data_IF_486525392737
#
_entry.id   IF_486525392737
#
_cell.length_a   1.000
_cell.length_b   1.000
_cell.length_c   1.000
_cell.angle_alpha   90.00
_cell.angle_beta   90.00
_cell.angle_gamma   90.00
#
_symmetry.space_group_name_H-M   'P 1'
#
loop_
_entity.id
_entity.type
_entity.pdbx_description
1 polymer ?
#
# COMPACT_ATOMS: atom_id res chain seq x y z
N UNK A 1 -19.81 10.59 -11.73
CA UNK A 1 -20.02 10.47 -10.15
C UNK A 1 -20.09 11.96 -9.39
N UNK A 2 -20.23 12.43 -8.20
CA UNK A 2 -20.02 13.39 -7.89
C UNK A 2 -18.85 14.11 -7.66
N UNK A 3 -18.36 15.35 -8.25
CA UNK A 3 -17.38 16.22 -7.31
C UNK A 3 -15.93 15.81 -8.40
N UNK A 4 -16.26 15.62 -9.46
CA UNK A 4 -15.02 14.93 -10.44
C UNK A 4 -14.91 15.68 -11.79
N UNK A 5 -13.55 15.29 -11.90
CA UNK A 5 -12.79 15.62 -13.49
C UNK A 5 -12.22 14.86 -13.95
N UNK A 6 -12.89 14.94 -15.58
CA UNK A 6 -13.52 13.86 -15.92
C UNK A 6 -12.32 14.83 -17.62
N UNK A 7 -11.27 14.07 -18.32
CA UNK A 7 -11.27 13.35 -19.96
C UNK A 7 -12.13 12.60 -20.07
N UNK A 8 -12.37 13.23 -21.40
CA UNK A 8 -13.29 12.12 -22.28
C UNK A 8 -12.48 12.05 -23.74
N UNK A 9 -12.47 10.79 -24.07
CA UNK A 9 -11.23 10.68 -25.53
C UNK A 9 -11.98 9.29 -26.29
N UNK A 10 -12.15 9.75 -27.44
CA UNK A 10 -12.44 8.78 -28.45
C UNK A 10 -11.69 8.83 -30.16
N UNK A 11 -11.55 8.19 -31.02
CA UNK A 11 -11.06 8.69 -32.29
C UNK A 11 -12.28 8.22 -33.00
N UNK A 12 -12.55 8.82 -34.28
CA UNK A 12 -13.73 8.92 -34.72
C UNK A 12 -13.37 7.85 -36.18
N UNK A 13 -14.33 7.83 -37.08
CA UNK A 13 -14.20 6.83 -38.03
C UNK A 13 -13.41 7.22 -39.54
N UNK A 14 -12.67 8.58 -39.29
CA UNK A 14 -11.57 9.28 -40.18
C UNK A 14 -10.07 9.20 -39.70
N UNK A 15 -9.96 8.59 -38.17
CA UNK A 15 -8.90 8.62 -37.54
C UNK A 15 -8.71 9.50 -36.63
N UNK A 16 -9.31 10.82 -36.86
CA UNK A 16 -9.28 12.10 -35.50
C UNK A 16 -9.43 11.57 -34.15
N UNK A 17 -8.29 11.82 -33.87
CA UNK A 17 -8.51 11.94 -32.20
C UNK A 17 -8.98 13.13 -31.50
N UNK A 18 -9.97 12.92 -30.45
CA UNK A 18 -10.51 13.75 -29.66
C UNK A 18 -10.47 13.22 -28.25
N UNK A 19 -9.85 14.32 -27.73
CA UNK A 19 -10.39 14.28 -25.98
C UNK A 19 -11.29 15.51 -25.62
N UNK A 20 -12.32 15.94 -24.69
CA UNK A 20 -13.21 16.43 -23.95
C UNK A 20 -12.89 16.90 -22.59
N UNK A 21 -12.72 17.72 -22.28
CA UNK A 21 -12.54 18.12 -21.01
C UNK A 21 -13.95 18.12 -20.41
N UNK A 22 -14.35 17.83 -18.97
CA UNK A 22 -15.40 17.59 -18.78
C UNK A 22 -15.29 17.71 -16.98
N UNK A 23 -16.49 17.63 -16.16
CA UNK A 23 -16.62 18.05 -15.06
C UNK A 23 -17.92 17.57 -14.90
N UNK A 24 -18.28 17.43 -13.20
CA UNK A 24 -19.23 17.02 -12.52
C UNK A 24 -19.72 17.13 -11.43
N UNK A 25 -20.47 18.02 -10.70
CA UNK A 25 -20.76 18.52 -9.59
C UNK A 25 -21.90 17.67 -8.49
N UNK A 26 -22.36 16.62 -9.53
CA UNK A 26 -23.41 15.59 -9.23
C UNK A 26 -23.57 14.35 -9.47
N UNK A 27 -24.11 13.41 -9.11
CA UNK A 27 -24.28 12.76 -10.14
C UNK A 27 -25.54 12.46 -11.19
N UNK A 28 -24.69 12.63 -11.77
CA UNK A 28 -25.17 12.90 -13.25
C UNK A 28 -24.37 12.76 -14.46
N UNK A 29 -24.56 13.13 -15.77
CA UNK A 29 -24.00 13.18 -17.07
C UNK A 29 -23.16 14.29 -16.95
N UNK A 30 -21.31 14.14 -17.31
CA UNK A 30 -20.48 15.26 -16.98
C UNK A 30 -20.95 16.51 -17.94
N UNK A 31 -20.68 17.43 -17.58
CA UNK A 31 -21.11 18.50 -18.45
C UNK A 31 -19.72 18.80 -19.01
N UNK A 32 -19.35 19.74 -19.97
CA UNK A 32 -17.84 20.05 -20.96
C UNK A 32 -17.55 21.33 -20.15
N UNK A 33 -16.71 21.38 -19.75
CA UNK A 33 -15.91 22.40 -19.68
C UNK A 33 -15.65 23.86 -20.86
N UNK A 34 -15.99 24.95 -20.60
CA UNK A 34 -16.31 25.86 -21.77
C UNK A 34 -15.50 26.88 -21.38
N UNK A 35 -14.71 26.71 -20.11
CA UNK A 35 -14.33 27.90 -19.82
C UNK A 35 -12.46 27.71 -19.92
N UNK A 36 -11.81 26.81 -19.94
CA UNK A 36 -10.55 26.55 -19.89
C UNK A 36 -10.88 24.93 -20.82
N UNK A 37 -9.60 24.49 -21.39
CA UNK A 37 -9.13 23.12 -22.08
C UNK A 37 -7.83 22.83 -21.45
N UNK A 38 -8.04 21.41 -20.14
CA UNK A 38 -7.13 21.13 -19.61
C UNK A 38 -6.32 19.95 -20.04
N UNK A 39 -7.57 19.42 -20.77
CA UNK A 39 -7.20 17.41 -21.40
C UNK A 39 -6.40 18.02 -22.99
N UNK A 40 -5.16 17.77 -23.08
CA UNK A 40 -4.32 17.44 -24.70
C UNK A 40 -4.36 16.07 -25.32
N UNK A 41 -5.14 15.92 -26.13
CA UNK A 41 -4.38 14.32 -26.84
C UNK A 41 -3.43 14.49 -27.45
N UNK A 42 -2.94 13.16 -27.60
CA UNK A 42 -1.32 13.40 -27.99
C UNK A 42 -0.79 12.46 -29.06
N UNK A 43 -1.82 11.19 -28.88
CA UNK A 43 -1.81 10.25 -30.16
C UNK A 43 -3.03 9.51 -29.60
N UNK A 44 -3.06 8.53 -30.87
CA UNK A 44 -4.22 7.60 -30.31
C UNK A 44 -4.19 6.49 -31.75
N UNK A 45 -4.36 5.06 -31.22
CA UNK A 45 -4.78 3.96 -32.16
C UNK A 45 -6.17 3.57 -31.75
N UNK A 46 -6.69 2.73 -32.64
CA UNK A 46 -7.71 2.21 -33.12
C UNK A 46 -7.50 0.53 -33.55
N UNK A 47 -7.38 -0.62 -32.29
CA UNK A 47 -6.91 -1.85 -32.82
C UNK A 47 -7.88 -3.01 -32.27
N UNK A 48 -8.24 -4.01 -33.46
CA UNK A 48 -9.11 -4.80 -32.72
C UNK A 48 -10.26 -4.57 -31.62
N UNK A 49 -10.75 -3.79 -31.51
CA UNK A 49 -11.60 -3.52 -30.89
C UNK A 49 -11.64 -2.70 -29.26
N UNK A 50 -9.77 -2.05 -29.32
CA UNK A 50 -9.16 -1.38 -28.45
C UNK A 50 -8.72 -0.38 -28.79
N UNK A 51 -9.21 0.66 -27.97
CA UNK A 51 -9.17 2.54 -27.73
C UNK A 51 -7.77 2.80 -27.10
N UNK A 52 -6.80 3.54 -27.99
CA UNK A 52 -5.65 3.38 -26.62
C UNK A 52 -5.48 4.88 -26.90
N UNK A 53 -5.46 6.07 -26.15
CA UNK A 53 -5.05 7.39 -26.77
C UNK A 53 -4.37 8.04 -25.64
N UNK A 54 -3.08 8.29 -25.88
CA UNK A 54 -2.23 8.74 -25.02
C UNK A 54 -2.36 10.84 -25.18
N UNK A 55 -2.50 11.05 -23.53
CA UNK A 55 -2.74 12.54 -23.57
C UNK A 55 -2.22 12.65 -22.52
N UNK A 56 -2.06 14.34 -22.53
CA UNK A 56 -1.34 15.00 -21.07
C UNK A 56 -2.38 16.06 -20.58
N UNK A 57 -2.18 16.92 -19.10
CA UNK A 57 -2.86 17.72 -18.44
C UNK A 57 -1.80 18.39 -17.42
N UNK A 58 -1.92 19.09 -17.08
CA UNK A 58 -1.32 19.64 -15.75
C UNK A 58 -1.47 18.92 -14.49
N UNK A 59 -0.67 18.98 -13.58
CA UNK A 59 -0.91 18.02 -12.31
C UNK A 59 -1.85 19.39 -11.74
N UNK A 60 -2.05 20.58 -11.41
CA UNK A 60 -3.23 21.61 -11.19
C UNK A 60 -2.82 22.83 -12.32
N UNK A 61 -4.34 22.63 -12.85
CA UNK A 61 -4.33 23.50 -13.89
C UNK A 61 -4.97 25.05 -13.32
N UNK A 62 -4.97 25.23 -12.15
CA UNK A 62 -5.50 26.32 -11.17
C UNK A 62 -6.81 26.77 -11.74
N UNK A 63 -7.86 25.40 -12.79
CA UNK A 63 -9.22 25.70 -13.14
C UNK A 63 -9.94 25.08 -11.75
N UNK A 64 -11.44 25.56 -11.41
CA UNK A 64 -12.32 25.55 -10.10
C UNK A 64 -12.55 24.18 -10.74
N UNK A 65 -13.04 24.22 -12.15
CA UNK A 65 -14.15 22.33 -12.52
C UNK A 65 -13.39 21.41 -12.40
N UNK A 66 -11.81 21.36 -11.82
CA UNK A 66 -11.04 20.83 -12.13
C UNK A 66 -10.33 20.27 -10.81
N UNK A 67 -9.53 18.80 -10.58
CA UNK A 67 -8.86 18.55 -9.31
C UNK A 67 -7.67 18.62 -9.01
N UNK A 68 -7.27 19.28 -8.50
CA UNK A 68 -5.68 18.63 -8.68
C UNK A 68 -5.37 17.69 -8.44
N UNK A 69 -4.45 17.05 -8.66
CA UNK A 69 -3.31 16.37 -8.87
C UNK A 69 -2.52 16.65 -7.99
N UNK A 70 -2.63 15.70 -6.62
CA UNK A 70 -1.46 16.08 -5.57
C UNK A 70 -0.78 14.85 -4.94
N UNK A 71 0.03 15.03 -4.41
CA UNK A 71 1.04 14.01 -3.53
C UNK A 71 0.33 13.40 -2.98
N UNK A 72 0.71 11.69 -2.86
CA UNK A 72 0.09 10.91 -2.29
C UNK A 72 -1.38 10.01 -3.05
N UNK A 73 -2.28 9.48 -2.67
CA UNK A 73 -3.29 9.00 -3.22
C UNK A 73 -4.10 9.54 -3.71
N UNK A 74 -4.42 9.30 -5.10
CA UNK A 74 -5.33 9.94 -6.03
C UNK A 74 -6.44 8.53 -6.41
N UNK A 75 -8.13 9.02 -6.62
CA UNK A 75 -9.04 8.18 -6.47
C UNK A 75 -9.29 8.43 -8.24
N UNK A 76 -8.93 7.73 -8.67
CA UNK A 76 -8.97 7.60 -10.49
C UNK A 76 -10.48 7.01 -10.67
N UNK A 77 -11.29 7.37 -11.55
CA UNK A 77 -12.51 6.40 -11.84
C UNK A 77 -12.20 6.44 -13.45
N UNK A 78 -13.07 5.55 -14.24
CA UNK A 78 -12.69 5.04 -15.30
C UNK A 78 -14.58 4.32 -15.76
N UNK A 79 -14.62 4.96 -17.12
CA UNK A 79 -15.74 4.65 -17.62
C UNK A 79 -15.78 4.26 -19.17
N UNK A 80 -16.06 3.14 -19.71
CA UNK A 80 -16.14 2.86 -21.39
C UNK A 80 -17.24 2.76 -22.11
N UNK A 81 -17.36 3.75 -23.10
CA UNK A 81 -18.83 3.92 -24.26
C UNK A 81 -18.71 1.96 -24.90
N UNK A 82 -19.42 1.88 -26.00
CA UNK A 82 -19.34 0.80 -27.34
C UNK A 82 -19.38 1.97 -28.37
N UNK A 83 -19.51 2.51 -28.79
CA UNK A 83 -20.00 3.82 -29.55
C UNK A 83 -19.27 5.13 -29.18
N UNK A 84 -18.82 5.90 -30.31
CA UNK A 84 -18.30 7.08 -29.81
C UNK A 84 -19.38 7.67 -30.13
N UNK A 85 -19.09 9.12 -29.04
CA UNK A 85 -20.11 10.28 -28.98
C UNK A 85 -20.29 10.57 -30.05
N UNK A 86 -21.64 11.35 -30.05
CA UNK A 86 -22.39 11.57 -31.47
C UNK A 86 -23.25 13.06 -31.20
N UNK A 87 -23.02 13.83 -32.53
CA UNK A 87 -22.23 13.23 -33.42
C UNK A 87 -21.08 13.22 -33.37
N UNK A 88 -20.57 12.60 -34.31
CA UNK A 88 -18.83 12.45 -34.13
C UNK A 88 -18.46 13.83 -34.65
N UNK A 89 -17.51 13.84 -33.72
CA UNK A 89 -16.59 15.51 -33.76
C UNK A 89 -16.66 15.78 -32.08
N UNK A 90 -16.06 17.16 -31.80
CA UNK A 90 -15.71 17.61 -30.77
C UNK A 90 -16.53 18.26 -30.21
N UNK A 91 -17.86 18.27 -30.31
CA UNK A 91 -19.42 18.38 -29.71
C UNK A 91 -20.04 17.34 -29.60
N UNK A 92 -19.43 15.67 -29.88
CA UNK A 92 -20.07 14.72 -29.52
C UNK A 92 -20.53 14.94 -27.80
N UNK A 93 -21.72 14.01 -28.00
CA UNK A 93 -22.73 13.60 -26.51
C UNK A 93 -22.40 12.58 -26.19
N UNK A 94 -21.58 12.10 -25.46
CA UNK A 94 -21.25 10.68 -24.65
C UNK A 94 -22.76 10.13 -24.27
N UNK A 95 -22.60 8.55 -24.04
CA UNK A 95 -23.84 8.16 -23.94
C UNK A 95 -23.80 7.20 -22.35
N UNK A 96 -24.94 6.61 -21.51
CA UNK A 96 -24.64 6.06 -20.40
C UNK A 96 -23.69 5.06 -20.42
N UNK A 97 -22.85 4.56 -19.83
CA UNK A 97 -21.49 3.72 -19.73
C UNK A 97 -22.29 2.06 -19.54
N UNK A 98 -23.23 2.17 -18.88
CA UNK A 98 -23.89 1.38 -18.13
C UNK A 98 -22.65 0.62 -16.76
N UNK A 99 -22.74 -0.72 -16.69
CA UNK A 99 -21.54 -1.59 -15.59
C UNK A 99 -20.04 -1.46 -16.17
N UNK A 100 -19.93 -0.41 -17.34
CA UNK A 100 -18.71 -0.45 -17.97
C UNK A 100 -18.02 0.40 -17.32
N UNK A 101 -17.66 0.86 -15.82
CA UNK A 101 -17.35 1.63 -15.44
C UNK A 101 -16.16 1.14 -14.23
N UNK A 102 -15.62 1.38 -13.25
CA UNK A 102 -14.86 1.45 -12.05
C UNK A 102 -13.97 2.36 -11.48
N UNK A 103 -13.26 2.33 -10.30
CA UNK A 103 -12.70 3.18 -9.60
C UNK A 103 -11.16 2.63 -9.13
N UNK A 104 -10.08 3.09 -8.80
CA UNK A 104 -8.94 3.18 -8.34
C UNK A 104 -8.43 3.85 -7.97
N UNK A 105 -8.18 3.75 -6.46
CA UNK A 105 -6.89 4.56 -5.75
C UNK A 105 -5.49 4.30 -6.11
N UNK A 106 -4.60 5.04 -6.31
CA UNK A 106 -3.42 4.86 -6.87
C UNK A 106 -2.51 6.30 -6.76
N UNK A 107 -1.17 6.19 -6.46
CA UNK A 107 -0.36 7.53 -6.07
C UNK A 107 0.19 7.90 -8.44
N UNK A 108 -0.59 8.62 -8.48
CA UNK A 108 0.02 9.51 -9.76
C UNK A 108 1.45 9.85 -9.85
N UNK A 109 1.82 11.16 -8.69
CA UNK A 109 3.15 11.12 -8.66
C UNK A 109 4.59 10.33 -8.05
N UNK A 110 3.97 9.49 -7.34
CA UNK A 110 5.21 8.55 -7.29
C UNK A 110 5.99 7.93 -8.08
N UNK A 111 6.95 8.60 -8.98
CA UNK A 111 8.09 8.24 -9.85
C UNK A 111 9.52 7.71 -8.98
N UNK A 112 8.90 6.47 -8.30
CA UNK A 112 10.55 6.26 -7.34
C UNK A 112 9.90 4.64 -8.59
N UNK A 113 10.79 4.03 -9.07
CA UNK A 113 10.94 2.97 -9.88
C UNK A 113 10.53 1.84 -8.88
N UNK A 114 9.54 1.05 -8.50
CA UNK A 114 9.67 0.01 -7.96
C UNK A 114 11.10 -1.13 -8.07
N UNK A 115 11.87 -1.58 -7.16
CA UNK A 115 12.94 -2.31 -7.51
C UNK A 115 12.65 -3.21 -8.20
N UNK A 116 13.38 -3.91 -8.95
CA UNK A 116 13.29 -5.08 -10.18
C UNK A 116 13.86 -5.93 -8.71
N UNK A 117 13.75 -7.30 -9.47
CA UNK A 117 14.52 -8.62 -9.25
C UNK A 117 15.86 -8.18 -9.67
N UNK A 118 16.44 -7.54 -10.68
CA UNK A 118 18.10 -7.54 -10.85
C UNK A 118 18.12 -6.27 -9.85
N UNK A 119 17.77 -5.68 -9.18
CA UNK A 119 17.64 -4.66 -8.20
C UNK A 119 18.55 -5.38 -6.71
N UNK A 120 17.84 -6.28 -6.45
CA UNK A 120 18.52 -7.43 -5.39
C UNK A 120 19.29 -9.24 -6.34
N UNK A 121 19.73 -8.65 -7.29
CA UNK A 121 19.83 -10.12 -7.70
C UNK A 121 21.82 -9.99 -7.24
N UNK A 122 22.08 -11.71 -6.92
CA UNK A 122 23.29 -12.35 -6.16
C UNK A 122 23.27 -11.86 -4.57
N UNK A 123 22.31 -11.38 -4.31
CA UNK A 123 22.54 -10.84 -2.66
C UNK A 123 21.82 -12.08 -1.64
N UNK A 124 22.31 -12.12 -0.66
CA UNK A 124 22.03 -13.17 0.50
C UNK A 124 20.53 -12.91 0.68
N UNK A 125 19.90 -13.38 0.94
CA UNK A 125 18.00 -13.78 1.39
C UNK A 125 17.71 -14.17 2.40
N UNK A 126 16.67 -13.32 3.24
CA UNK A 126 16.09 -14.52 4.57
C UNK A 126 14.43 -14.19 4.33
N UNK A 127 14.14 -15.76 4.44
CA UNK A 127 12.51 -15.96 4.25
C UNK A 127 11.66 -16.01 5.59
N UNK A 128 10.23 -15.52 5.91
CA UNK A 128 9.85 -15.03 6.67
C UNK A 128 8.39 -15.59 6.24
N UNK A 129 8.01 -16.83 6.05
CA UNK A 129 6.95 -17.50 5.21
C UNK A 129 6.39 -18.66 6.00
N UNK A 130 4.66 -18.56 5.63
CA UNK A 130 4.00 -19.72 6.08
C UNK A 130 4.81 -20.97 5.73
N UNK A 131 4.13 -22.53 5.81
CA UNK A 131 4.48 -23.68 4.74
C UNK A 131 3.16 -23.91 5.12
N UNK A 132 2.50 -24.23 3.65
CA UNK A 132 1.01 -24.86 3.14
C UNK A 132 0.12 -24.58 4.40
N UNK A 133 -0.02 -23.08 5.10
CA UNK A 133 -0.77 -23.34 6.07
C UNK A 133 -2.50 -23.17 5.80
N UNK A 134 -2.97 -24.21 6.51
CA UNK A 134 -4.54 -24.36 5.76
C UNK A 134 -5.35 -22.84 6.19
N UNK A 135 -5.63 -21.94 5.80
CA UNK A 135 -6.39 -20.83 5.73
C UNK A 135 -8.10 -21.07 6.29
N UNK A 136 -8.17 -20.92 7.92
CA UNK A 136 -9.53 -21.08 7.91
C UNK A 136 -10.83 -20.21 7.11
N UNK A 137 -11.86 -21.55 7.23
CA UNK A 137 -13.00 -20.79 6.33
C UNK A 137 -14.07 -19.80 6.91
N UNK A 138 -13.41 -19.31 7.46
CA UNK A 138 -14.03 -18.23 8.47
C UNK A 138 -13.77 -16.26 7.91
N UNK A 139 -14.53 -15.47 8.09
CA UNK A 139 -14.33 -14.05 7.21
C UNK A 139 -13.47 -13.37 7.42
N UNK A 140 -12.61 -13.49 8.54
CA UNK A 140 -11.41 -12.79 9.08
C UNK A 140 -10.87 -13.75 9.87
N UNK A 141 -9.19 -13.73 9.45
CA UNK A 141 -8.02 -14.39 10.08
C UNK A 141 -6.79 -13.71 10.71
N UNK A 142 -6.45 -13.48 11.54
CA UNK A 142 -4.92 -13.07 11.68
C UNK A 142 -4.04 -14.23 12.45
N UNK A 143 -3.32 -15.07 11.79
CA UNK A 143 -2.38 -16.21 11.72
C UNK A 143 -1.26 -15.53 11.93
N UNK A 144 -0.29 -15.72 13.00
CA UNK A 144 1.24 -15.21 13.33
C UNK A 144 2.13 -16.54 13.81
N UNK A 145 3.41 -15.87 13.33
CA UNK A 145 4.15 -17.18 13.47
C UNK A 145 5.84 -16.50 13.73
N UNK A 146 6.22 -17.26 14.91
CA UNK A 146 7.65 -16.54 15.29
C UNK A 146 8.82 -17.42 14.43
N UNK A 147 9.84 -16.88 13.96
CA UNK A 147 10.63 -16.66 13.53
C UNK A 147 12.17 -16.45 14.14
N UNK A 148 13.14 -17.06 14.35
CA UNK A 148 14.31 -16.63 14.54
C UNK A 148 14.83 -15.81 13.46
N UNK A 149 15.58 -14.80 14.38
CA UNK A 149 16.63 -14.29 13.43
C UNK A 149 17.53 -14.99 12.35
N UNK A 150 18.08 -14.43 11.54
CA UNK A 150 19.51 -14.67 10.92
C UNK A 150 20.46 -15.12 11.88
N UNK A 151 20.91 -16.51 11.59
CA UNK A 151 22.13 -16.80 12.84
C UNK A 151 23.46 -17.55 12.06
N UNK A 152 23.45 -17.03 10.84
CA UNK A 152 24.78 -17.53 10.31
C UNK A 152 25.46 -16.08 9.74
N UNK A 153 25.37 -15.12 10.67
CA UNK A 153 26.56 -14.23 10.71
C UNK A 153 26.48 -13.86 12.22
N UNK A 154 28.04 -13.90 12.19
CA UNK A 154 28.72 -13.51 13.77
C UNK A 154 28.48 -11.85 14.34
N UNK A 155 28.10 -11.02 13.07
CA UNK A 155 27.98 -9.66 13.53
C UNK A 155 26.66 -9.25 13.07
N UNK A 156 25.88 -8.36 12.99
CA UNK A 156 24.88 -7.79 12.78
C UNK A 156 25.07 -7.45 11.05
N UNK A 157 24.06 -7.29 10.45
CA UNK A 157 24.38 -6.88 9.04
C UNK A 157 22.49 -6.25 8.97
N UNK A 158 22.87 -5.25 7.71
CA UNK A 158 21.75 -4.58 7.07
C UNK A 158 21.17 -5.18 5.92
N UNK A 159 19.56 -5.68 6.34
CA UNK A 159 18.74 -5.60 5.13
C UNK A 159 18.66 -4.48 4.34
N UNK A 160 18.99 -3.81 3.05
CA UNK A 160 18.61 -2.95 2.19
C UNK A 160 17.48 -3.03 1.24
N UNK A 161 16.70 -3.86 1.27
CA UNK A 161 15.15 -3.98 1.22
C UNK A 161 14.60 -5.03 1.50
N UNK A 162 13.51 -4.98 0.88
CA UNK A 162 12.34 -6.29 1.18
C UNK A 162 11.30 -6.71 0.17
N UNK A 163 10.84 -8.16 0.21
CA UNK A 163 9.87 -8.34 -0.77
C UNK A 163 8.75 -9.12 0.00
N UNK A 164 7.58 -8.43 -0.20
CA UNK A 164 6.18 -9.01 -0.19
C UNK A 164 5.91 -10.68 -0.56
N UNK A 165 5.78 -11.67 -0.45
CA UNK A 165 5.50 -12.58 -1.52
C UNK A 165 4.23 -13.02 -0.75
N UNK A 166 3.56 -13.08 -1.81
CA UNK A 166 1.70 -13.40 -1.52
C UNK A 166 1.97 -14.89 -2.48
N UNK A 167 1.46 -15.63 -2.06
CA UNK A 167 0.72 -16.90 -2.75
C UNK A 167 -0.23 -16.80 -3.68
N UNK A 168 0.00 -16.90 -5.24
CA UNK A 168 -0.40 -16.39 -6.64
C UNK A 168 -1.87 -16.68 -5.90
N UNK A 169 -2.48 -17.81 -5.64
CA UNK A 169 -3.16 -18.58 -5.01
C UNK A 169 -3.97 -17.64 -4.20
N UNK A 170 -3.81 -16.91 -3.39
CA UNK A 170 -4.50 -16.05 -2.42
C UNK A 170 -4.18 -14.59 -2.14
N UNK A 171 -4.01 -14.01 -3.42
CA UNK A 171 -4.25 -12.38 -3.83
C UNK A 171 -5.38 -12.33 -3.58
N UNK A 172 -5.96 -12.77 -3.42
CA UNK A 172 -7.79 -12.10 -3.02
C UNK A 172 -7.89 -12.33 -1.70
N UNK A 173 -7.21 -12.88 -1.14
CA UNK A 173 -7.43 -13.30 0.50
C UNK A 173 -6.40 -12.38 1.26
N UNK A 174 -5.17 -12.44 0.76
CA UNK A 174 -3.96 -11.81 1.92
C UNK A 174 -4.67 -10.18 1.72
N UNK A 175 -4.65 -9.76 2.87
CA UNK A 175 -4.76 -8.58 2.83
C UNK A 175 -3.64 -7.09 3.89
N UNK A 176 -2.52 -8.29 4.76
CA UNK A 176 -1.67 -7.53 4.95
C UNK A 176 -0.71 -8.37 5.57
N UNK A 177 0.35 -7.98 5.75
CA UNK A 177 1.64 -8.55 5.90
C UNK A 177 2.54 -7.67 7.07
N UNK A 178 2.78 -7.94 8.43
CA UNK A 178 3.29 -7.36 8.93
C UNK A 178 4.44 -8.37 10.05
N UNK A 179 5.66 -7.61 9.89
CA UNK A 179 6.64 -8.18 10.76
C UNK A 179 7.09 -7.44 11.97
N UNK A 180 6.79 -8.20 13.06
CA UNK A 180 7.37 -7.37 14.38
C UNK A 180 8.44 -7.88 14.89
N UNK A 181 9.16 -6.94 15.82
CA UNK A 181 10.41 -7.28 16.47
C UNK A 181 10.31 -8.04 18.19
N UNK A 182 10.10 -8.95 18.07
CA UNK A 182 10.25 -9.48 19.90
C UNK A 182 11.32 -8.68 19.88
N UNK A 183 10.96 -8.23 21.95
CA UNK A 183 11.77 -7.65 22.92
C UNK A 183 13.16 -8.37 22.72
N UNK A 184 13.88 -7.56 23.11
CA UNK A 184 15.82 -8.50 22.92
C UNK A 184 15.94 -9.50 24.38
N UNK A 185 14.85 -9.79 25.10
CA UNK A 185 14.89 -10.81 26.23
C UNK A 185 13.70 -11.80 26.00
N UNK A 186 13.20 -11.72 24.50
CA UNK A 186 12.53 -12.89 24.10
C UNK A 186 13.17 -14.38 23.65
N UNK A 187 12.61 -15.49 24.77
CA UNK A 187 13.32 -17.27 24.25
C UNK A 187 12.34 -17.87 23.88
N UNK A 188 12.70 -18.72 22.93
CA UNK A 188 11.90 -19.25 22.76
C UNK A 188 12.31 -21.08 21.79
N UNK A 189 11.83 -21.58 21.83
CA UNK A 189 12.48 -23.26 21.25
C UNK A 189 12.56 -22.82 20.04
N UNK A 190 14.09 -22.93 20.07
CA UNK A 190 14.04 -22.56 18.28
C UNK A 190 13.69 -23.98 17.38
N UNK A 191 13.15 -25.27 18.05
CA UNK A 191 12.86 -26.16 17.11
C UNK A 191 11.38 -26.26 18.04
N UNK A 192 10.90 -25.22 17.94
CA UNK A 192 9.15 -25.41 18.46
C UNK A 192 8.79 -23.98 18.22
N UNK A 193 9.33 -23.00 17.22
CA UNK A 193 8.78 -21.79 17.72
C UNK A 193 7.40 -21.86 17.63
N UNK A 194 6.25 -20.94 18.35
CA UNK A 194 5.03 -20.54 18.10
C UNK A 194 4.32 -20.22 16.60
N UNK A 195 3.36 -20.81 16.03
CA UNK A 195 2.76 -20.52 14.94
C UNK A 195 0.83 -21.04 15.32
N UNK A 196 0.41 -20.35 15.16
CA UNK A 196 -0.49 -20.07 15.69
C UNK A 196 -1.73 -18.86 15.37
N UNK A 197 -3.21 -19.03 15.78
CA UNK A 197 -4.03 -17.30 15.60
C UNK A 197 -3.27 -16.64 16.82
N UNK A 198 -3.40 -15.07 15.89
CA UNK A 198 -2.68 -14.06 16.46
C UNK A 198 -3.03 -13.71 18.04
N UNK A 199 -4.46 -14.40 18.10
CA UNK A 199 -4.88 -14.08 19.79
C UNK A 199 -4.24 -15.01 20.71
N UNK A 200 -3.93 -16.27 20.18
CA UNK A 200 -3.38 -17.14 21.06
C UNK A 200 -1.69 -16.96 21.16
N UNK A 201 -1.24 -16.58 20.21
CA UNK A 201 0.11 -16.10 20.56
C UNK A 201 0.29 -15.20 21.38
N UNK A 202 -0.44 -13.99 21.27
CA UNK A 202 -0.26 -12.91 22.06
C UNK A 202 -0.17 -13.15 23.71
N UNK A 203 -1.02 -14.08 23.88
CA UNK A 203 -1.23 -14.56 25.29
C UNK A 203 -0.28 -15.22 25.60
N UNK A 204 0.97 -15.77 24.86
CA UNK A 204 2.08 -16.53 24.98
C UNK A 204 3.38 -15.48 24.59
N UNK A 205 3.42 -14.29 23.81
CA UNK A 205 4.55 -13.83 23.12
C UNK A 205 4.24 -12.20 23.49
N UNK A 206 3.55 -11.85 24.56
CA UNK A 206 3.33 -10.32 24.64
C UNK A 206 4.49 -9.34 24.36
N UNK A 207 5.45 -10.20 24.63
CA UNK A 207 7.34 -9.42 24.08
C UNK A 207 7.11 -9.04 22.38
N UNK A 208 6.39 -9.40 21.48
CA UNK A 208 6.45 -9.10 20.43
C UNK A 208 5.28 -8.48 19.40
N UNK A 209 4.38 -7.51 20.36
CA UNK A 209 3.58 -7.39 20.27
C UNK A 209 3.28 -5.76 19.56
N UNK A 210 4.60 -5.32 19.66
CA UNK A 210 4.30 -3.38 19.52
C UNK A 210 5.05 -2.79 18.63
N UNK A 211 6.24 -3.66 18.42
CA UNK A 211 7.39 -3.20 17.34
C UNK A 211 7.41 -3.24 16.41
N UNK A 212 6.50 -2.74 15.17
CA UNK A 212 6.89 -3.24 13.83
C UNK A 212 7.78 -2.67 12.94
N UNK A 213 8.42 -3.72 12.53
CA UNK A 213 9.76 -3.75 11.22
C UNK A 213 9.53 -3.13 9.58
N UNK A 214 8.02 -4.04 10.02
CA UNK A 214 8.13 -4.14 8.23
C UNK A 214 6.52 -4.44 8.38
N UNK A 215 5.87 -3.24 7.21
CA UNK A 215 4.21 -3.47 7.02
C UNK A 215 4.05 -3.45 5.52
N UNK A 216 2.85 -4.65 5.38
CA UNK A 216 2.90 -4.11 3.91
C UNK A 216 1.25 -4.40 3.61
N UNK A 217 0.36 -3.80 3.01
CA UNK A 217 -0.85 -4.02 2.78
C UNK A 217 -1.69 -3.49 1.43
N UNK A 218 -2.26 -4.26 1.12
CA UNK A 218 -3.07 -4.35 -0.40
C UNK A 218 -3.28 -3.01 -0.91
N UNK A 219 -2.33 -2.19 -2.09
CA UNK A 219 -2.20 -1.25 -2.73
C UNK A 219 -0.73 -0.84 -2.69
N UNK A 220 0.18 -1.32 -1.47
CA UNK A 220 1.34 -1.10 -1.09
C UNK A 220 2.37 -1.79 -2.54
N UNK A 221 3.57 -1.27 -2.48
CA UNK A 221 4.89 -1.81 -3.59
C UNK A 221 4.80 -3.38 -2.98
N UNK A 222 4.97 -4.16 -3.70
CA UNK A 222 5.25 -5.83 -3.16
C UNK A 222 6.90 -5.81 -2.91
N UNK A 223 7.77 -4.62 -2.96
CA UNK A 223 9.37 -4.97 -3.46
C UNK A 223 9.15 -3.09 -2.99
N UNK A 224 10.55 -3.49 -2.26
CA UNK A 224 10.88 -1.48 -1.41
C UNK A 224 12.43 -2.21 -1.66
N UNK A 225 12.98 -1.19 -2.08
CA UNK A 225 14.74 -0.53 -1.86
C UNK A 225 14.41 0.59 -0.64
N UNK A 226 15.32 -0.22 0.58
CA UNK A 226 16.05 0.84 1.23
C UNK A 226 17.31 2.35 0.97
N UNK A 227 17.11 3.51 1.86
CA UNK A 227 17.93 4.06 0.66
C UNK A 227 19.29 3.80 0.96
N UNK A 228 20.56 4.50 -0.04
CA UNK A 228 21.76 4.26 0.19
C UNK A 228 22.36 4.41 1.72
N UNK A 229 22.05 5.27 2.44
CA UNK A 229 22.82 5.64 3.26
C UNK A 229 22.44 4.81 4.80
N UNK A 230 21.17 3.88 4.88
CA UNK A 230 20.42 3.13 5.70
C UNK A 230 19.69 1.73 5.71
N UNK A 231 20.10 0.77 6.12
CA UNK A 231 19.65 -0.26 6.46
C UNK A 231 18.98 -0.74 7.32
N UNK A 232 18.23 -1.82 7.33
CA UNK A 232 17.42 -2.56 9.25
C UNK A 232 18.37 -3.38 9.13
N UNK A 233 18.38 -3.16 10.97
CA UNK A 233 19.99 -4.40 11.40
C UNK A 233 19.06 -5.73 12.00
N UNK A 234 20.01 -6.65 11.46
CA UNK A 234 19.26 -7.95 11.92
C UNK A 234 20.20 -9.14 12.00
N UNK A 235 20.36 -9.89 12.57
CA UNK A 235 20.67 -11.09 12.71
C UNK A 235 22.54 -11.15 13.59
N UNK A 236 23.22 -11.99 13.74
CA UNK A 236 24.36 -11.74 14.69
C UNK A 236 24.44 -11.35 16.16
N UNK A 237 25.23 -10.38 16.39
CA UNK A 237 25.03 -8.93 17.43
C UNK A 237 23.97 -8.18 18.09
N UNK A 238 23.07 -8.23 17.01
CA UNK A 238 21.90 -7.51 16.64
C UNK A 238 20.97 -8.05 17.96
N UNK A 239 20.39 -7.23 18.57
CA UNK A 239 19.66 -7.20 20.12
C UNK A 239 18.16 -7.81 19.55
N UNK A 240 17.66 -7.99 18.80
CA UNK A 240 16.58 -8.87 18.53
C UNK A 240 16.95 -10.34 17.74
N UNK A 241 16.39 -10.93 18.37
CA UNK A 241 16.57 -12.39 17.78
C UNK A 241 15.17 -13.20 17.05
N UNK A 242 14.20 -12.20 17.97
CA UNK A 242 13.04 -13.28 17.04
C UNK A 242 12.00 -12.16 16.70
N UNK A 243 11.19 -12.65 15.51
CA UNK A 243 10.47 -12.22 15.07
C UNK A 243 9.18 -12.41 14.78
N UNK A 244 8.06 -11.90 14.51
CA UNK A 244 6.72 -12.06 14.94
C UNK A 244 5.90 -11.99 13.31
N UNK A 245 5.66 -12.28 12.26
CA UNK A 245 5.04 -12.09 11.00
C UNK A 245 3.54 -12.84 11.47
N UNK A 246 2.64 -11.35 11.15
CA UNK A 246 1.42 -11.53 11.75
C UNK A 246 0.95 -11.53 9.87
N UNK A 247 -0.27 -12.06 9.57
CA UNK A 247 -0.77 -12.25 8.21
C UNK A 247 -2.35 -12.26 8.54
N UNK A 248 -3.01 -11.22 7.56
CA UNK A 248 -4.24 -10.90 7.88
C UNK A 248 -4.84 -11.58 6.91
N UNK A 249 -5.62 -12.58 6.61
CA UNK A 249 -6.56 -12.81 6.16
C UNK A 249 -7.89 -12.30 5.72
N UNK A 250 -8.69 -11.78 4.57
CA UNK A 250 -9.66 -10.91 4.53
C UNK A 250 -10.67 -11.94 3.64
N UNK A 251 -11.42 -13.25 3.79
CA UNK A 251 -11.73 -14.10 3.57
C UNK A 251 -13.94 -14.31 3.64
N UNK A 252 -14.26 -13.19 2.86
CA UNK A 252 -15.39 -12.80 2.82
C UNK A 252 -16.68 -13.92 2.17
N UNK A 253 -16.24 -14.76 1.66
CA UNK A 253 -16.92 -15.90 1.15
C UNK A 253 -16.55 -17.19 1.66
N UNK A 254 -15.39 -16.83 2.89
CA UNK A 254 -15.50 -18.21 3.75
C UNK A 254 -15.31 -19.46 2.71
N UNK A 255 -14.24 -19.15 1.90
CA UNK A 255 -13.31 -20.31 1.31
C UNK A 255 -12.82 -21.50 2.64
N UNK A 256 -13.07 -22.57 1.96
CA UNK A 256 -12.47 -23.86 3.00
C UNK A 256 -11.52 -24.59 2.21
N UNK A 257 -10.66 -24.50 0.80
CA UNK A 257 -9.85 -25.17 0.11
C UNK A 257 -8.42 -24.22 0.18
N UNK A 258 -8.23 -23.37 0.69
CA UNK A 258 -7.24 -22.53 0.79
C UNK A 258 -6.04 -22.73 1.19
N UNK A 259 -4.69 -23.47 1.20
CA UNK A 259 -3.83 -23.16 1.56
C UNK A 259 -2.54 -22.24 1.14
N UNK A 260 -1.84 -21.54 2.03
CA UNK A 260 -0.83 -20.87 1.97
C UNK A 260 0.32 -20.67 2.37
N UNK A 261 1.23 -20.12 1.26
CA UNK A 261 2.75 -20.24 1.82
C UNK A 261 3.55 -18.63 1.95
N UNK A 262 2.30 -17.45 2.06
CA UNK A 262 2.87 -16.02 2.22
C UNK A 262 3.74 -15.95 3.16
N UNK A 263 4.19 -14.59 2.77
CA UNK A 263 4.97 -13.91 4.09
C UNK A 263 5.69 -12.91 3.73
N UNK A 264 7.32 -12.60 3.80
CA UNK A 264 8.10 -11.65 3.09
C UNK A 264 9.49 -12.34 3.75
N UNK A 265 10.32 -11.46 2.47
CA UNK A 265 11.83 -11.59 2.53
C UNK A 265 12.38 -10.22 2.60
N UNK A 266 13.71 -10.88 3.19
CA UNK A 266 14.71 -9.55 3.49
C UNK A 266 16.26 -9.93 2.43
N UNK A 267 15.95 -8.81 2.03
CA UNK A 267 17.47 -8.60 0.82
C UNK A 267 18.99 -8.18 1.66
N UNK A 268 19.58 -8.61 1.86
CA UNK A 268 21.00 -8.64 3.01
C UNK A 268 22.33 -7.79 1.66
N UNK A 269 22.41 -6.59 2.39
CA UNK A 269 23.64 -5.70 1.77
C UNK A 269 25.10 -6.39 1.96
N UNK A 270 25.51 -6.22 1.43
CA UNK A 270 27.26 -6.83 1.37
C UNK A 270 27.94 -6.65 2.32
N UNK A 271 27.56 -4.95 2.36
CA UNK A 271 28.40 -4.06 3.29
C UNK A 271 27.35 -3.15 4.76
N UNK A 272 27.63 -2.62 5.93
CA UNK A 272 26.68 -2.24 6.74
C UNK A 272 26.79 -0.90 5.83
N UNK A 273 25.66 -0.43 6.10
CA UNK A 273 25.16 1.50 5.43
C UNK A 273 25.54 1.89 6.52
N UNK A 274 25.30 3.61 7.01
CA UNK A 274 26.05 4.38 7.75
C UNK A 274 25.43 4.60 8.89
N UNK A 275 23.49 4.19 8.25
CA UNK A 275 22.66 4.23 9.44
C UNK A 275 21.98 2.93 9.41
N UNK A 276 21.70 2.52 10.60
CA UNK A 276 20.35 1.98 11.41
C UNK A 276 19.07 2.04 11.05
N UNK A 277 18.22 1.42 10.29
CA UNK A 277 17.37 1.69 9.86
C UNK A 277 15.86 1.23 11.01
N UNK A 278 15.00 2.36 11.87
CA UNK A 278 14.02 1.69 12.87
C UNK A 278 12.44 2.61 12.06
N UNK A 279 11.45 1.62 13.10
CA UNK A 279 10.09 2.37 12.85
C UNK A 279 9.70 2.96 13.95
N UNK A 280 9.48 4.25 13.71
CA UNK A 280 8.51 5.00 14.76
C UNK A 280 7.19 4.75 14.29
N UNK A 281 6.26 3.99 15.88
CA UNK A 281 4.84 4.48 15.41
C UNK A 281 4.44 5.96 16.37
N UNK A 282 3.78 6.26 14.95
CA UNK A 282 3.34 7.61 16.06
C UNK A 282 1.54 7.50 16.06
N UNK A 283 1.00 7.74 17.02
CA UNK A 283 -0.91 7.69 17.27
C UNK A 283 -1.37 7.40 18.27
N UNK A 284 -2.02 7.39 18.35
CA UNK A 284 -3.25 6.68 19.19
C UNK A 284 -3.54 5.14 19.37
N UNK A 285 -3.28 4.47 20.79
CA UNK A 285 -3.11 3.13 21.02
C UNK A 285 -4.52 2.89 20.84
N UNK A 286 -4.60 1.46 19.83
CA UNK A 286 -5.72 0.89 19.74
C UNK A 286 -6.35 0.14 20.73
N UNK A 287 -7.17 1.10 21.55
CA UNK A 287 -7.86 0.47 22.57
C UNK A 287 -9.22 1.10 22.91
N UNK A 288 -10.18 0.91 23.11
CA UNK A 288 -11.50 1.51 23.26
C UNK A 288 -11.75 2.58 24.24
N UNK A 289 -10.96 2.45 25.12
CA UNK A 289 -10.12 3.51 26.63
C UNK A 289 -9.70 4.38 25.81
N UNK A 290 -8.86 4.48 24.91
CA UNK A 290 -7.62 5.75 24.23
C UNK A 290 -8.40 6.29 22.92
N UNK A 291 -9.80 5.74 22.15
CA UNK A 291 -10.28 5.89 20.87
C UNK A 291 -11.68 5.85 21.17
N UNK A 292 -12.38 6.70 21.06
CA UNK A 292 -14.11 6.39 21.02
C UNK A 292 -14.56 7.40 19.98
N UNK A 293 -14.98 7.41 18.90
CA UNK A 293 -15.65 7.95 17.86
C UNK A 293 -16.93 8.61 18.08
N UNK A 294 -17.97 9.38 18.01
CA UNK A 294 -19.44 9.37 18.54
C UNK A 294 -19.95 8.77 17.42
N UNK A 295 -20.90 7.70 17.48
CA UNK A 295 -22.16 7.80 15.83
C UNK A 295 -22.76 9.14 15.58
N UNK A 296 -22.60 8.95 14.49
CA UNK A 296 -23.20 10.20 13.51
C UNK A 296 -22.70 11.54 13.80
N UNK A 297 -21.78 11.85 13.95
CA UNK A 297 -20.47 12.70 13.69
C UNK A 297 -20.48 13.23 12.03
N UNK A 298 -20.06 14.05 11.73
CA UNK A 298 -19.70 14.13 10.08
C UNK A 298 -18.32 14.71 10.23
N UNK A 299 -17.60 15.04 11.76
CA UNK A 299 -16.25 15.21 11.17
C UNK A 299 -15.80 15.16 13.00
N UNK A 300 -14.67 13.96 13.21
CA UNK A 300 -14.25 14.27 14.01
C UNK A 300 -12.80 13.89 14.41
N UNK A 301 -12.10 14.71 15.09
CA UNK A 301 -10.81 15.08 15.08
C UNK A 301 -9.93 14.36 16.32
N UNK A 302 -9.01 13.38 15.94
CA UNK A 302 -8.20 13.05 16.98
C UNK A 302 -6.88 13.39 16.81
N UNK A 303 -6.42 14.00 17.87
CA UNK A 303 -4.77 14.55 18.14
C UNK A 303 -4.12 13.73 18.82
N UNK A 304 -2.97 13.31 18.59
CA UNK A 304 -2.07 12.57 19.23
C UNK A 304 -0.53 12.75 18.95
N UNK A 305 -0.02 13.18 20.40
CA UNK A 305 1.22 13.53 20.75
C UNK A 305 2.38 13.06 20.84
N UNK A 306 3.83 13.34 20.07
CA UNK A 306 4.79 12.77 21.00
C UNK A 306 5.38 14.08 21.84
N UNK A 307 5.61 13.40 23.23
CA UNK A 307 5.72 14.97 24.08
C UNK A 307 7.17 14.72 23.67
N UNK A 308 7.44 16.01 24.95
CA UNK A 308 9.03 16.26 24.68
C UNK A 308 10.07 15.62 25.43
N UNK A 309 9.37 14.74 26.88
CA UNK A 309 9.64 13.98 27.71
C UNK A 309 9.90 12.61 26.70
N UNK A 310 9.11 12.21 25.68
CA UNK A 310 9.40 11.01 25.03
C UNK A 310 10.68 11.28 24.20
N UNK A 311 10.63 12.16 23.52
CA UNK A 311 11.67 12.60 22.39
C UNK A 311 13.05 12.80 23.29
N UNK A 312 13.33 12.96 24.71
CA UNK A 312 14.32 13.12 25.32
C UNK A 312 14.97 11.58 25.21
N UNK A 313 14.37 11.00 24.55
CA UNK A 313 15.31 9.53 24.60
C UNK A 313 15.85 8.98 23.45
N UNK A 314 15.72 10.23 22.60
CA UNK A 314 16.36 9.85 21.16
C UNK A 314 17.74 10.36 21.24
N UNK A 315 18.77 9.85 19.70
CA UNK A 315 19.77 10.20 19.51
C UNK A 315 20.35 11.85 19.84
N UNK A 316 21.51 12.43 20.38
CA UNK A 316 22.19 13.85 20.54
C UNK A 316 21.70 14.24 18.68
N UNK A 317 22.07 13.95 17.99
CA UNK A 317 22.35 13.92 16.93
C UNK A 317 20.78 14.23 15.85
N UNK A 318 19.59 14.05 16.50
CA UNK A 318 18.35 13.62 16.42
C UNK A 318 18.13 12.12 15.05
N UNK A 319 16.97 12.09 14.88
CA UNK A 319 16.43 11.46 13.60
C UNK A 319 15.87 11.62 12.29
N UNK A 320 16.27 10.82 11.50
CA UNK A 320 16.00 11.46 9.63
C UNK A 320 14.74 10.56 9.58
N UNK A 321 13.21 11.65 9.61
CA UNK A 321 12.27 10.61 8.59
C UNK A 321 12.44 10.19 7.24
N UNK A 322 12.45 9.26 6.78
CA UNK A 322 12.73 8.90 5.52
C UNK A 322 11.26 8.91 4.77
N UNK A 323 10.28 7.97 5.28
CA UNK A 323 9.01 7.71 4.72
C UNK A 323 7.63 7.89 6.35
N UNK A 324 7.11 7.76 5.66
CA UNK A 324 5.84 7.93 6.77
C UNK A 324 4.25 7.18 6.01
N UNK A 325 4.43 6.05 6.43
CA UNK A 325 2.79 5.51 6.70
C UNK A 325 1.34 5.50 7.29
N UNK A 326 0.56 6.15 7.28
CA UNK A 326 -0.55 6.37 7.38
C UNK A 326 -1.61 5.14 7.34
N UNK A 327 -1.74 5.21 8.82
CA UNK A 327 -2.86 3.85 9.09
C UNK A 327 -4.61 4.14 9.82
N UNK A 328 -5.50 3.99 9.19
CA UNK A 328 -6.42 4.08 9.36
C UNK A 328 -7.56 3.17 9.20
N UNK A 329 -8.69 2.61 9.98
CA UNK A 329 -9.89 2.07 9.47
C UNK A 329 -10.63 2.41 8.63
N UNK A 330 -11.70 1.83 8.50
CA UNK A 330 -13.24 2.23 7.06
C UNK A 330 -13.45 3.83 7.91
N UNK A 331 -13.64 4.43 8.84
CA UNK A 331 -14.26 5.92 8.57
C UNK A 331 -13.32 6.87 9.29
N UNK A 332 -12.02 6.35 9.19
CA UNK A 332 -10.96 7.58 9.02
C UNK A 332 -10.42 7.99 7.76
N UNK A 333 -9.99 9.29 7.59
CA UNK A 333 -9.82 10.44 6.01
C UNK A 333 -8.54 11.01 6.92
N UNK A 334 -8.07 11.30 5.54
CA UNK A 334 -6.44 11.76 6.05
C UNK A 334 -6.83 13.23 5.18
#
# INVERSE_FOLDING_TARGET
MKDADIGVGWIDETGSIYIQDRYAFANGRPMVDNTTIDWFALQGREVSGWTAIQFKRLLDTCDIMDVPIKSGTNHLIFAYGLTDPSPSGPTGEISYHKNRRGSRALSLQSYADSPSEDTFAGLDYFDFRLNNYVVPSVETTYHCKIYKAPSNYSMKRHAIGHKIIVDSANEDLVHHILMYECHPTAQFDDNNLPDDLCDAIHRQTALCVHNVAILWDVGSDYMVALPEEAGYPVGGDFPIKYYMVNIHYNNPNRLSDRTDSSGLRLYIGKELRQYDLGVLALGTKPSPAALAIPPKVERFIVDSYCSATATMNFPKEGITVISAIPHIHMPGMF
#
